data_IF_250863096828
#
_entry.id   IF_250863096828
#
_cell.length_a   1.000
_cell.length_b   1.000
_cell.length_c   1.000
_cell.angle_alpha   90.00
_cell.angle_beta   90.00
_cell.angle_gamma   90.00
#
_symmetry.space_group_name_H-M   'P 1'
#
loop_
_entity.id
_entity.type
_entity.pdbx_description
1 polymer ?
#
# COMPACT_ATOMS: atom_id res chain seq x y z
N UNK A 1 -2.00 -30.25 5.49
CA UNK A 1 -1.24 -29.14 3.95
C UNK A 1 -0.26 -27.78 4.48
N UNK A 2 1.15 -28.14 4.02
CA UNK A 2 2.00 -26.86 4.56
C UNK A 2 1.27 -25.50 3.71
N UNK A 3 1.67 -24.50 5.05
CA UNK A 3 1.43 -23.11 4.14
C UNK A 3 2.53 -22.59 3.58
N UNK A 4 2.34 -22.04 2.34
CA UNK A 4 3.29 -21.88 1.72
C UNK A 4 2.99 -20.32 1.79
N UNK A 5 4.23 -19.67 2.05
CA UNK A 5 4.43 -18.50 2.54
C UNK A 5 5.06 -17.37 1.05
N UNK A 6 4.78 -16.69 0.68
CA UNK A 6 4.77 -15.83 -0.49
C UNK A 6 5.76 -14.76 -0.11
N UNK A 7 7.05 -14.27 -0.87
CA UNK A 7 7.87 -13.37 -0.53
C UNK A 7 7.46 -12.81 -1.41
N UNK A 8 6.80 -11.24 -0.87
CA UNK A 8 6.49 -10.16 -1.74
C UNK A 8 7.13 -9.38 -1.99
N UNK A 9 7.96 -8.58 -3.47
CA UNK A 9 8.90 -7.33 -2.98
C UNK A 9 8.19 -6.49 -4.68
N UNK A 10 8.02 -4.84 -4.52
CA UNK A 10 7.81 -4.20 -5.63
C UNK A 10 8.24 -3.43 -4.75
N UNK A 11 8.78 -2.35 -6.35
CA UNK A 11 9.49 -1.30 -6.30
C UNK A 11 8.59 -0.68 -7.03
N UNK A 12 7.71 0.65 -6.53
CA UNK A 12 7.69 1.84 -8.11
C UNK A 12 8.93 2.69 -7.45
N UNK A 13 8.66 3.51 -9.04
CA UNK A 13 9.72 4.76 -8.82
C UNK A 13 8.96 5.73 -9.98
N UNK A 14 8.77 6.90 -9.87
CA UNK A 14 8.96 7.86 -10.58
C UNK A 14 9.94 9.03 -10.64
N UNK A 15 9.83 9.60 -11.71
CA UNK A 15 11.11 10.61 -11.89
C UNK A 15 10.55 12.12 -12.66
N UNK A 16 10.27 13.09 -11.94
CA UNK A 16 9.82 13.96 -13.06
C UNK A 16 11.27 15.20 -12.64
N UNK A 17 11.09 16.38 -13.54
CA UNK A 17 11.81 17.55 -13.84
C UNK A 17 12.02 18.39 -12.10
N UNK A 18 11.00 17.95 -11.08
CA UNK A 18 10.92 18.50 -10.15
C UNK A 18 11.30 17.67 -8.89
N UNK A 19 12.44 16.21 -9.29
CA UNK A 19 12.67 15.27 -8.52
C UNK A 19 12.34 13.86 -8.69
N UNK A 20 12.87 12.99 -7.91
CA UNK A 20 12.77 11.47 -8.18
C UNK A 20 12.12 11.06 -7.31
N UNK A 21 10.53 10.20 -6.75
CA UNK A 21 10.65 9.28 -5.70
C UNK A 21 10.61 7.91 -6.04
N UNK A 22 10.99 7.10 -4.69
CA UNK A 22 10.90 5.85 -5.19
C UNK A 22 10.40 5.25 -3.86
N UNK A 23 9.41 4.20 -4.09
CA UNK A 23 8.73 3.14 -2.52
C UNK A 23 8.72 1.98 -3.27
N UNK A 24 9.50 1.24 -2.20
CA UNK A 24 10.08 -0.35 -1.97
C UNK A 24 8.94 -1.27 -1.41
N UNK A 25 8.64 -1.76 -1.16
CA UNK A 25 7.78 -2.86 -0.44
C UNK A 25 8.04 -4.42 -0.27
N UNK A 26 8.79 -4.65 0.73
CA UNK A 26 8.65 -5.80 0.65
C UNK A 26 7.85 -6.77 2.09
N UNK A 27 7.53 -7.54 1.47
CA UNK A 27 6.60 -8.51 2.81
C UNK A 27 7.17 -10.05 2.45
N UNK A 28 7.22 -10.17 3.89
CA UNK A 28 7.96 -11.54 4.67
C UNK A 28 6.33 -12.23 5.36
N UNK A 29 6.78 -13.45 6.02
CA UNK A 29 6.19 -13.81 7.17
C UNK A 29 5.69 -13.03 8.26
N UNK A 30 7.01 -12.55 8.42
CA UNK A 30 7.31 -11.75 9.94
C UNK A 30 6.95 -10.28 9.68
N UNK A 31 6.71 -9.68 8.64
CA UNK A 31 6.24 -8.45 8.41
C UNK A 31 6.38 -7.76 6.79
N UNK A 32 6.10 -6.70 6.96
CA UNK A 32 6.09 -5.85 5.54
C UNK A 32 6.96 -4.84 5.89
N UNK A 33 8.04 -4.53 5.22
CA UNK A 33 8.77 -3.09 5.26
C UNK A 33 8.68 -2.43 3.60
N UNK A 34 8.44 -1.46 4.12
CA UNK A 34 8.15 -0.23 2.99
C UNK A 34 9.22 0.77 3.65
N UNK A 35 10.11 1.28 2.68
CA UNK A 35 10.99 2.07 2.18
C UNK A 35 10.20 3.80 0.79
N UNK A 36 10.58 4.56 1.42
CA UNK A 36 10.41 5.53 0.57
C UNK A 36 11.75 6.12 0.78
N UNK A 37 12.33 6.78 -0.85
CA UNK A 37 13.21 7.58 -1.15
C UNK A 37 12.81 9.06 -1.70
N UNK A 38 12.91 9.97 -1.35
CA UNK A 38 12.33 10.80 -1.83
C UNK A 38 13.49 12.31 -2.78
N UNK A 39 14.12 13.01 -3.17
CA UNK A 39 14.89 13.32 -3.98
C UNK A 39 14.76 14.42 -5.10
N UNK A 40 14.21 15.41 -4.02
CA UNK A 40 13.67 17.04 -5.00
C UNK A 40 15.16 17.33 -5.94
N UNK A 41 14.55 17.97 -7.26
CA UNK A 41 15.59 18.81 -7.82
C UNK A 41 16.23 19.57 -7.41
N UNK A 42 17.85 19.06 -6.95
CA UNK A 42 18.70 20.23 -6.65
C UNK A 42 19.18 19.89 -4.95
N UNK A 43 18.08 19.11 -4.74
CA UNK A 43 18.75 19.02 -3.12
C UNK A 43 19.19 17.49 -2.95
N UNK A 44 19.08 17.09 -1.54
CA UNK A 44 19.65 15.73 -0.96
C UNK A 44 18.60 14.68 -1.25
N UNK A 45 18.37 13.29 -1.05
CA UNK A 45 17.85 12.51 -0.93
C UNK A 45 17.19 12.13 0.34
N UNK A 46 15.94 12.00 0.24
CA UNK A 46 15.53 11.92 1.95
C UNK A 46 15.22 10.15 1.72
N UNK A 47 15.50 9.36 2.98
CA UNK A 47 15.01 8.20 3.00
C UNK A 47 14.38 7.46 4.25
N UNK A 48 12.79 7.52 4.24
CA UNK A 48 12.01 7.14 5.05
C UNK A 48 11.92 5.61 5.20
N UNK A 49 12.16 4.61 5.97
CA UNK A 49 11.92 3.06 6.39
C UNK A 49 10.99 2.75 7.52
N UNK A 50 9.88 2.22 7.02
CA UNK A 50 9.32 1.54 7.72
C UNK A 50 8.28 0.28 8.11
N UNK A 51 8.65 -0.62 9.12
CA UNK A 51 8.56 -1.68 9.46
C UNK A 51 7.43 -2.05 10.28
N UNK A 52 6.53 -2.81 9.67
CA UNK A 52 5.09 -3.33 10.07
C UNK A 52 5.18 -5.38 10.55
N UNK A 53 5.26 -4.79 11.49
CA UNK A 53 5.26 -6.79 11.94
C UNK A 53 3.95 -7.56 11.53
N UNK A 54 3.94 -8.84 11.57
CA UNK A 54 3.07 -9.66 11.14
C UNK A 54 2.53 -9.79 11.93
N UNK A 55 2.59 -9.90 13.60
CA UNK A 55 1.73 -9.78 14.55
C UNK A 55 1.36 -8.33 15.04
N UNK A 56 0.06 -8.21 14.80
CA UNK A 56 -0.68 -6.71 14.81
C UNK A 56 0.28 -5.92 15.65
N UNK A 57 0.69 -4.63 15.62
CA UNK A 57 0.45 -4.03 17.04
C UNK A 57 -0.65 -3.05 16.38
N UNK A 58 -1.70 -3.06 16.72
CA UNK A 58 -2.58 -2.03 16.76
C UNK A 58 -2.68 -0.97 17.30
N UNK A 59 -1.38 0.20 17.31
CA UNK A 59 -0.70 1.08 18.03
C UNK A 59 -0.65 2.27 17.27
N UNK A 60 -1.78 2.83 17.61
CA UNK A 60 -1.48 4.48 17.42
C UNK A 60 -1.65 5.24 15.70
N UNK A 61 -3.06 5.60 16.19
CA UNK A 61 -3.79 6.82 15.28
C UNK A 61 -2.47 7.60 14.71
N UNK A 62 -3.33 7.51 13.42
CA UNK A 62 -4.16 9.20 12.96
C UNK A 62 -4.61 8.65 11.61
N UNK A 63 -5.93 8.75 11.49
CA UNK A 63 -6.51 8.67 9.46
C UNK A 63 -6.79 7.12 9.63
N UNK A 64 -6.79 5.86 10.44
CA UNK A 64 -7.48 4.76 9.47
C UNK A 64 -9.32 4.98 9.70
N UNK A 65 -9.35 5.12 8.86
CA UNK A 65 -11.36 5.07 8.32
C UNK A 65 -11.28 3.77 9.09
N UNK A 66 -12.51 3.87 9.84
CA UNK A 66 -12.93 2.95 10.69
C UNK A 66 -13.59 1.75 10.00
N UNK A 67 -13.03 0.37 10.09
CA UNK A 67 -13.01 -0.70 9.52
C UNK A 67 -14.39 -1.06 9.16
N UNK A 68 -15.52 0.19 9.64
CA UNK A 68 -17.20 -0.10 8.81
C UNK A 68 -16.97 0.63 7.89
N UNK A 69 -16.72 1.95 7.28
CA UNK A 69 -16.43 2.94 6.76
C UNK A 69 -15.21 2.18 5.71
N UNK A 70 -14.43 1.57 5.76
CA UNK A 70 -13.44 0.73 4.64
C UNK A 70 -14.93 -0.47 3.86
N UNK A 71 -15.17 -1.17 4.40
CA UNK A 71 -15.60 -2.61 4.49
C UNK A 71 -17.22 -1.98 3.31
N UNK A 72 -17.84 -0.47 3.77
CA UNK A 72 -18.86 -0.18 3.36
C UNK A 72 -18.18 0.40 1.75
N UNK A 73 -17.21 0.87 1.77
CA UNK A 73 -16.65 1.50 0.34
C UNK A 73 -16.27 0.31 -0.46
N UNK A 74 -16.02 -0.61 -0.14
CA UNK A 74 -15.30 -2.19 -0.46
C UNK A 74 -16.95 -3.15 -1.04
N UNK A 75 -17.46 -3.10 -0.40
CA UNK A 75 -19.01 -3.73 -0.75
C UNK A 75 -19.61 -2.63 -1.95
N UNK A 76 -19.78 -1.54 -1.97
CA UNK A 76 -20.36 -0.44 -3.08
C UNK A 76 -19.48 -0.26 -4.31
N UNK A 77 -18.31 -0.67 -3.94
CA UNK A 77 -17.38 -0.37 -5.73
C UNK A 77 -17.54 -2.12 -6.37
N UNK A 78 -17.79 -2.99 -5.12
CA UNK A 78 -18.40 -4.80 -6.21
C UNK A 78 -19.63 -4.18 -6.50
N UNK A 79 -20.74 -3.78 -6.17
CA UNK A 79 -21.43 -3.60 -7.00
C UNK A 79 -21.82 -2.90 -8.01
N UNK A 80 -20.74 -2.21 -8.29
CA UNK A 80 -21.12 -1.41 -9.77
C UNK A 80 -20.25 -2.22 -10.19
N UNK A 81 -19.16 -3.11 -10.35
CA UNK A 81 -18.89 -4.40 -11.60
C UNK A 81 -19.78 -4.68 -12.02
N UNK A 82 -20.82 -5.38 -11.24
CA UNK A 82 -21.90 -6.17 -11.75
C UNK A 82 -23.18 -5.64 -12.45
N UNK A 83 -22.91 -4.51 -12.03
CA UNK A 83 -24.91 -3.81 -12.82
C UNK A 83 -23.78 -3.28 -14.07
N UNK A 84 -22.59 -3.29 -14.57
CA UNK A 84 -22.12 -3.03 -15.57
C UNK A 84 -22.43 -3.89 -16.72
N UNK A 85 -22.39 -4.93 -16.28
CA UNK A 85 -22.56 -6.52 -17.66
C UNK A 85 -23.63 -6.88 -18.00
N UNK A 86 -24.76 -6.55 -16.95
CA UNK A 86 -26.13 -6.57 -17.36
C UNK A 86 -27.20 -5.60 -17.41
N UNK A 87 -26.49 -4.35 -17.29
CA UNK A 87 -27.72 -2.88 -17.40
C UNK A 87 -27.04 -2.49 -18.59
N UNK A 88 -27.51 -2.84 -19.79
CA UNK A 88 -27.56 -1.67 -21.36
C UNK A 88 -29.17 -1.77 -21.35
N UNK A 89 -29.50 -0.43 -21.02
CA UNK A 89 -30.48 0.62 -21.52
C UNK A 89 -30.03 1.78 -21.07
#
# INVERSE_FOLDING_TARGET
MPVTYYDYKSTESSSNPQGSSSRTVHTTPSGTTVSNTQQPAGGQASTQTQHYPAGGNQGSDSRRLSREEAERRYLEAMEDEYAKREGGA
#
